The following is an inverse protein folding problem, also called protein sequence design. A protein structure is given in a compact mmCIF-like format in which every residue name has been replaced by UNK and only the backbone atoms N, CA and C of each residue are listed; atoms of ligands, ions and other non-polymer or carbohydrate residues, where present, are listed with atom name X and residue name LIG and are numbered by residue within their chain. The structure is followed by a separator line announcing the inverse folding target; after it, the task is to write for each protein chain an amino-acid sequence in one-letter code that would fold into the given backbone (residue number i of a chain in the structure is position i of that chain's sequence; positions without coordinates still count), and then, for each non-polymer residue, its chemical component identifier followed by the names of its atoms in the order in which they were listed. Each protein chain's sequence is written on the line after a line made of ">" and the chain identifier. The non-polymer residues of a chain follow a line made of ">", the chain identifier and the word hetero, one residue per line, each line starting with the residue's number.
data_IF_811948590445
#
_entry.id   IF_811948590445
#
_cell.length_a   1.000
_cell.length_b   1.000
_cell.length_c   1.000
_cell.angle_alpha   90.00
_cell.angle_beta   90.00
_cell.angle_gamma   90.00
#
_symmetry.space_group_name_H-M   'P 1'
#
loop_
_entity.id
_entity.type
_entity.pdbx_description
1 polymer ?
#
# COMPACT_ATOMS: atom_id res chain seq x y z
N UNK A 1 -8.05 17.25 -2.43
CA UNK A 1 -7.11 16.22 -2.65
C UNK A 1 -6.30 16.58 -1.50
N UNK A 2 -5.54 15.57 -0.99
CA UNK A 2 -4.62 16.08 0.35
C UNK A 2 -3.52 14.50 0.23
N UNK A 3 -1.86 15.71 -0.26
CA UNK A 3 -1.13 14.64 -0.38
C UNK A 3 0.21 14.78 0.75
N UNK A 4 1.02 14.03 0.84
CA UNK A 4 1.93 14.08 1.87
C UNK A 4 3.08 13.35 0.92
N UNK A 5 4.71 13.89 1.22
CA UNK A 5 5.52 13.09 1.56
C UNK A 5 5.88 11.99 1.68
N UNK A 6 7.06 11.23 1.20
CA UNK A 6 7.58 10.35 1.95
C UNK A 6 7.96 10.38 3.19
N UNK A 7 8.60 11.47 3.37
CA UNK A 7 9.51 11.89 5.05
C UNK A 7 7.88 11.76 5.83
N UNK A 8 7.26 12.36 5.40
CA UNK A 8 5.78 12.64 6.62
C UNK A 8 5.44 11.46 6.91
N UNK A 9 5.11 10.46 5.65
CA UNK A 9 4.68 9.21 6.08
C UNK A 9 5.59 8.34 7.39
N UNK A 10 7.01 8.37 6.51
CA UNK A 10 7.90 7.92 7.11
C UNK A 10 7.98 8.06 9.14
N UNK A 11 8.03 8.80 9.20
CA UNK A 11 7.60 9.90 10.21
C UNK A 11 6.11 10.10 11.41
N UNK A 12 5.47 8.90 10.96
CA UNK A 12 3.95 8.73 11.53
C UNK A 12 4.12 6.95 10.99
N UNK A 13 4.80 6.72 10.88
CA UNK A 13 4.96 5.17 10.94
C UNK A 13 4.89 4.57 12.49
N UNK A 14 3.99 3.33 12.92
CA UNK A 14 3.49 3.41 14.13
C UNK A 14 2.00 3.98 14.67
N UNK A 15 2.02 5.05 14.06
CA UNK A 15 0.67 5.83 14.63
C UNK A 15 -0.20 5.12 14.76
N UNK A 16 -1.06 4.40 16.24
CA UNK A 16 -1.98 3.55 15.83
C UNK A 16 -3.34 4.28 14.68
N UNK A 17 -3.68 5.23 14.29
CA UNK A 17 -4.58 5.88 14.09
C UNK A 17 -4.25 5.95 12.56
N UNK A 18 -3.03 5.34 12.03
CA UNK A 18 -2.39 5.41 10.70
C UNK A 18 -3.00 3.92 10.10
N UNK A 19 -3.99 3.77 8.76
CA UNK A 19 -3.64 2.64 8.41
C UNK A 19 -3.00 3.42 6.98
N UNK A 20 -1.87 2.26 6.41
CA UNK A 20 -1.41 2.61 5.01
C UNK A 20 -1.83 1.51 4.09
N UNK A 21 -2.49 1.32 3.07
CA UNK A 21 -3.08 0.75 2.57
C UNK A 21 -2.03 0.44 0.73
N UNK A 22 -1.61 -0.43 -0.07
CA UNK A 22 -1.03 -0.66 -0.89
C UNK A 22 -2.12 -0.95 -1.73
N UNK A 23 -1.82 -0.30 -2.73
CA UNK A 23 -2.96 -0.33 -3.63
C UNK A 23 -2.65 -0.67 -5.13
N UNK A 24 -1.11 -1.60 -4.96
CA UNK A 24 -0.71 -1.69 -6.58
C UNK A 24 -1.84 -2.70 -7.50
N UNK A 25 -2.06 -2.31 -8.46
CA UNK A 25 -2.63 -3.05 -9.48
C UNK A 25 -2.31 -2.90 -10.81
N UNK A 26 -1.94 -4.39 -11.47
CA UNK A 26 -1.13 -4.11 -13.27
C UNK A 26 -2.38 -4.75 -14.29
N UNK A 27 -2.43 -3.83 -15.16
CA UNK A 27 -3.26 -4.27 -16.56
C UNK A 27 -2.93 -5.52 -16.78
N UNK A 28 -3.82 -6.42 -17.17
CA UNK A 28 -3.30 -7.84 -17.37
C UNK A 28 -2.69 -8.69 -16.57
N UNK A 29 -2.25 -7.94 -15.44
CA UNK A 29 -1.49 -9.02 -14.43
C UNK A 29 -2.16 -9.14 -13.23
N UNK A 30 -3.23 -10.04 -12.88
CA UNK A 30 -3.74 -9.81 -11.57
C UNK A 30 -3.31 -10.31 -10.70
N UNK A 31 -1.97 -10.97 -10.56
CA UNK A 31 -1.46 -11.47 -9.78
C UNK A 31 -0.07 -11.14 -9.18
N UNK A 32 0.21 -9.98 -9.87
CA UNK A 32 1.54 -9.11 -9.72
C UNK A 32 1.07 -8.13 -8.91
N UNK A 33 0.27 -7.49 -8.78
CA UNK A 33 0.43 -6.65 -7.45
C UNK A 33 0.61 -7.21 -6.44
N UNK A 34 -0.35 -8.41 -5.96
CA UNK A 34 0.16 -9.38 -4.64
C UNK A 34 1.38 -9.60 -4.54
N UNK A 35 1.46 -10.06 -5.44
CA UNK A 35 3.35 -10.51 -5.83
C UNK A 35 4.29 -9.50 -5.17
N UNK A 36 4.41 -8.17 -5.90
CA UNK A 36 5.20 -7.27 -5.60
C UNK A 36 4.96 -6.95 -3.77
N UNK A 37 3.84 -6.56 -3.22
CA UNK A 37 3.31 -6.52 -2.15
C UNK A 37 4.05 -6.99 -1.40
N UNK A 38 4.45 -9.03 -1.42
CA UNK A 38 4.70 -9.99 -1.07
C UNK A 38 6.37 -9.47 -0.88
N UNK A 39 6.86 -9.33 -2.15
CA UNK A 39 8.47 -8.72 -2.07
C UNK A 39 8.85 -7.38 -1.26
N UNK A 40 8.26 -6.82 -1.12
CA UNK A 40 8.27 -5.70 -0.29
C UNK A 40 7.05 -4.73 -0.36
N UNK A 41 6.98 -4.38 0.99
CA UNK A 41 5.71 -3.37 0.99
C UNK A 41 6.18 -2.04 2.82
N UNK A 42 5.68 -1.37 2.75
CA UNK A 42 5.45 -0.61 4.08
C UNK A 42 4.93 -1.37 5.06
N UNK A 43 5.84 -1.18 6.22
CA UNK A 43 5.49 -1.69 7.58
C UNK A 43 3.87 -1.57 8.10
N UNK A 44 3.70 -2.41 8.55
CA UNK A 44 1.95 -1.92 8.60
C UNK A 44 1.23 -2.28 7.59
N UNK A 45 1.65 -1.87 6.23
CA UNK A 45 0.84 -1.84 5.28
C UNK A 45 -0.30 -3.18 5.12
N UNK A 46 -1.49 -2.39 4.65
CA UNK A 46 -2.48 -3.72 3.94
C UNK A 46 -2.66 -3.77 2.06
N UNK A 47 -2.27 -4.81 2.06
CA UNK A 47 -2.70 -5.13 0.74
C UNK A 47 -4.21 -4.74 0.12
N UNK A 48 -4.57 -3.93 -0.61
CA UNK A 48 -6.13 -3.85 -1.49
C UNK A 48 -5.79 -4.50 -2.54
N UNK A 49 -6.73 -5.79 -3.06
CA UNK A 49 -6.91 -6.13 -4.40
C UNK A 49 -8.45 -5.09 -4.93
N UNK A 50 -7.86 -4.65 -5.87
CA UNK A 50 -8.92 -3.88 -7.03
C UNK A 50 -9.69 -4.62 -7.60
N UNK A 51 -9.45 -6.31 -8.32
CA UNK A 51 -10.04 -6.74 -9.13
C UNK A 51 -10.83 -7.78 -9.01
N UNK A 52 -11.56 -7.58 -7.06
CA UNK A 52 -12.57 -8.16 -7.00
C UNK A 52 -13.67 -7.19 -5.88
N UNK A 53 -14.61 -7.29 -6.84
CA UNK A 53 -16.01 -6.17 -6.86
C UNK A 53 -16.64 -7.25 -7.09
#
# INVERSE_FOLDING_TARGET
>A
MSLISASELSGRIGDPDLVVADCRWYLGLPDDGQAAYRAGHIPTAAFVDLGTV
#
